data_IF_473813671413
#
_entry.id   IF_473813671413
#
_cell.length_a   1.000
_cell.length_b   1.000
_cell.length_c   1.000
_cell.angle_alpha   90.00
_cell.angle_beta   90.00
_cell.angle_gamma   90.00
#
_symmetry.space_group_name_H-M   'P 1'
#
loop_
_entity.id
_entity.type
_entity.pdbx_description
1 polymer ?
#
# COMPACT_ATOMS: atom_id res chain seq x y z
N UNK A 1 23.50 -41.53 22.69
CA UNK A 1 22.63 -41.67 21.58
C UNK A 1 23.15 -39.99 21.06
N UNK A 2 23.24 -40.85 19.31
CA UNK A 2 24.20 -39.78 18.81
C UNK A 2 23.45 -38.14 18.57
N UNK A 3 23.81 -37.02 18.04
CA UNK A 3 23.03 -35.96 17.74
C UNK A 3 23.52 -35.75 16.71
N UNK A 4 22.33 -35.11 16.46
CA UNK A 4 22.82 -35.18 14.58
C UNK A 4 22.24 -33.80 14.48
N UNK A 5 23.60 -32.69 13.90
CA UNK A 5 23.55 -31.42 13.39
C UNK A 5 23.22 -31.46 11.97
N UNK A 6 22.08 -30.34 11.75
CA UNK A 6 21.59 -30.36 10.33
C UNK A 6 22.14 -29.04 10.00
N UNK A 7 22.70 -28.80 9.12
CA UNK A 7 22.83 -27.09 8.54
C UNK A 7 22.65 -27.09 7.18
N UNK A 8 22.02 -26.50 6.54
CA UNK A 8 21.29 -26.25 5.29
C UNK A 8 21.08 -24.73 4.65
N UNK A 9 21.16 -24.60 3.46
CA UNK A 9 20.68 -23.24 3.15
C UNK A 9 20.03 -23.11 1.73
N UNK A 10 18.97 -22.64 2.12
CA UNK A 10 17.71 -22.54 1.16
C UNK A 10 18.90 -21.50 -0.26
N UNK A 11 18.77 -21.50 -1.61
CA UNK A 11 19.44 -20.61 -2.35
C UNK A 11 18.49 -21.01 -3.29
N UNK A 12 18.17 -20.14 -4.22
CA UNK A 12 16.88 -19.82 -5.77
C UNK A 12 15.85 -20.34 -5.55
N UNK A 13 14.88 -20.14 -4.06
CA UNK A 13 13.53 -20.35 -4.27
C UNK A 13 12.38 -19.37 -5.35
N UNK A 14 12.27 -20.41 -5.99
CA UNK A 14 11.60 -19.94 -6.94
C UNK A 14 9.96 -20.18 -6.69
N UNK A 15 9.06 -19.28 -6.94
CA UNK A 15 7.61 -19.31 -6.76
C UNK A 15 7.00 -18.85 -7.38
N UNK A 16 5.94 -19.52 -7.95
CA UNK A 16 5.17 -19.05 -8.92
C UNK A 16 3.47 -19.36 -8.51
N UNK A 17 2.65 -17.87 -7.96
CA UNK A 17 1.91 -17.50 -7.58
C UNK A 17 0.66 -18.22 -8.22
N UNK A 18 -0.13 -18.85 -7.43
CA UNK A 18 -1.51 -19.40 -8.51
C UNK A 18 -2.74 -18.44 -8.24
N UNK A 19 -2.58 -17.73 -7.29
CA UNK A 19 -3.76 -16.46 -6.92
C UNK A 19 -3.47 -15.87 -7.50
N UNK A 20 -2.74 -15.04 -8.21
CA UNK A 20 -2.80 -13.68 -8.52
C UNK A 20 -3.17 -13.09 -9.48
N UNK A 21 -4.49 -12.03 -9.78
CA UNK A 21 -4.51 -11.48 -10.82
C UNK A 21 -3.88 -11.52 -11.93
N UNK A 22 -4.27 -12.25 -13.12
CA UNK A 22 -3.99 -12.42 -13.90
C UNK A 22 -3.60 -11.22 -14.73
N UNK A 23 -3.74 -9.80 -14.27
CA UNK A 23 -3.15 -8.89 -15.15
C UNK A 23 -3.03 -7.49 -13.84
N UNK A 24 -2.41 -6.96 -13.62
CA UNK A 24 -2.26 -5.55 -13.11
C UNK A 24 -2.11 -4.28 -13.81
N UNK A 25 -3.68 -3.55 -13.45
CA UNK A 25 -3.42 -2.39 -14.28
C UNK A 25 -2.18 -1.40 -13.59
N UNK A 26 -1.94 -1.12 -15.32
CA UNK A 26 -0.48 -0.25 -14.60
C UNK A 26 -0.70 1.68 -15.24
N UNK A 27 -0.43 2.03 -14.02
CA UNK A 27 -0.81 3.67 -13.87
C UNK A 27 0.46 4.49 -14.55
N UNK A 28 0.37 5.33 -15.48
CA UNK A 28 1.64 6.38 -15.57
C UNK A 28 1.46 7.04 -14.02
N UNK A 29 2.79 7.79 -13.26
CA UNK A 29 2.85 8.50 -12.39
C UNK A 29 2.56 9.97 -12.30
N UNK A 30 2.87 10.64 -13.61
CA UNK A 30 2.28 11.69 -13.48
C UNK A 30 0.63 12.08 -14.07
N UNK A 31 -0.12 10.82 -14.51
CA UNK A 31 -1.33 10.99 -14.09
C UNK A 31 -2.28 9.59 -13.12
N UNK A 32 -1.34 9.46 -11.68
CA UNK A 32 -1.58 8.70 -11.48
C UNK A 32 -2.36 9.36 -9.82
N UNK A 33 -3.88 8.74 -9.85
CA UNK A 33 -4.87 8.93 -8.92
C UNK A 33 -4.83 7.99 -8.03
N UNK A 34 -4.84 7.98 -6.86
CA UNK A 34 -5.24 6.81 -5.54
C UNK A 34 -6.29 6.47 -5.71
N UNK A 35 -7.37 7.45 -5.93
CA UNK A 35 -9.06 7.42 -5.68
C UNK A 35 -9.41 7.15 -6.76
N UNK A 36 -8.94 7.26 -7.93
CA UNK A 36 -9.59 6.43 -9.18
C UNK A 36 -8.40 4.80 -9.39
N UNK A 37 -7.41 4.70 -8.76
CA UNK A 37 -6.62 3.56 -9.19
C UNK A 37 -7.70 2.19 -8.45
N UNK A 38 -7.03 0.93 -8.38
CA UNK A 38 -7.55 -0.08 -8.36
C UNK A 38 -6.70 -0.51 -7.08
N UNK A 39 -7.00 -1.49 -6.24
CA UNK A 39 -6.71 -1.61 -5.08
C UNK A 39 -5.11 -1.77 -4.77
N UNK A 40 -4.60 -2.58 -5.55
CA UNK A 40 -3.64 -2.88 -5.61
C UNK A 40 -3.00 -2.70 -7.13
N UNK A 41 -1.94 -2.51 -8.06
CA UNK A 41 -1.26 -2.91 -9.43
C UNK A 41 0.05 -1.95 -9.20
N UNK A 42 0.71 -1.67 -10.54
CA UNK A 42 1.97 -1.11 -10.86
C UNK A 42 1.76 0.20 -11.72
N UNK A 43 3.00 0.97 -10.70
CA UNK A 43 3.20 2.48 -11.27
C UNK A 43 4.61 2.65 -12.33
N UNK A 44 4.23 3.13 -13.32
CA UNK A 44 5.10 3.34 -14.38
C UNK A 44 5.93 4.47 -14.13
N UNK A 45 7.14 4.31 -14.10
CA UNK A 45 8.00 5.98 -13.42
C UNK A 45 8.37 6.41 -14.89
N UNK A 46 8.37 5.90 -16.09
CA UNK A 46 8.32 6.96 -17.00
C UNK A 46 9.71 6.18 -17.96
N UNK A 47 10.40 5.29 -17.12
CA UNK A 47 11.65 4.50 -17.73
C UNK A 47 11.67 3.15 -17.72
N UNK A 48 12.08 2.18 -18.72
CA UNK A 48 10.86 0.81 -19.02
C UNK A 48 12.37 -0.36 -18.22
N UNK A 49 11.43 -0.60 -17.13
CA UNK A 49 11.82 -1.72 -16.26
C UNK A 49 12.05 -0.89 -14.48
N UNK A 50 11.33 0.46 -14.56
CA UNK A 50 11.67 1.00 -13.49
C UNK A 50 9.93 1.17 -12.82
N UNK A 51 8.98 0.29 -12.35
CA UNK A 51 8.09 0.39 -11.88
C UNK A 51 7.84 0.29 -10.88
N UNK A 52 6.67 1.18 -9.47
CA UNK A 52 6.85 0.75 -8.40
C UNK A 52 5.49 -0.46 -8.27
N UNK A 53 5.15 -1.47 -7.49
CA UNK A 53 4.11 -2.13 -6.78
C UNK A 53 3.81 -1.41 -6.15
N UNK A 54 2.39 -1.11 -6.45
CA UNK A 54 1.92 -0.46 -5.23
C UNK A 54 -0.01 -0.74 -4.86
N UNK A 55 -0.10 -1.04 -3.21
CA UNK A 55 -1.30 -1.37 -3.05
C UNK A 55 -2.16 -0.14 -1.70
N UNK A 56 -3.20 0.18 -1.88
CA UNK A 56 -4.25 1.47 -1.45
C UNK A 56 -4.66 0.63 -0.03
N UNK A 57 -5.03 1.44 0.75
CA UNK A 57 -5.86 0.87 2.01
C UNK A 57 -7.04 2.27 2.09
N UNK A 58 -8.42 1.37 2.30
CA UNK A 58 -9.86 1.99 2.17
C UNK A 58 -9.52 2.76 3.68
N UNK A 59 -8.75 2.36 4.77
CA UNK A 59 -8.99 2.60 6.37
C UNK A 59 -8.00 2.36 6.84
N UNK A 60 -7.25 3.09 7.90
CA UNK A 60 -5.97 3.06 8.51
C UNK A 60 -6.51 1.74 9.60
N UNK A 61 -7.41 1.13 9.63
CA UNK A 61 -7.93 -0.03 10.36
C UNK A 61 -8.00 -1.59 9.14
N UNK A 62 -7.39 -1.84 10.30
CA UNK A 62 -6.08 -3.43 9.25
C UNK A 62 -7.37 -4.61 8.98
N UNK A 63 -8.57 -4.65 9.87
CA UNK A 63 -9.93 -5.58 9.87
C UNK A 63 -10.91 -5.33 8.97
N UNK A 64 -10.88 -3.65 8.81
CA UNK A 64 -12.48 -3.62 7.95
C UNK A 64 -11.96 -3.95 6.13
N UNK A 65 -10.70 -3.73 5.45
CA UNK A 65 -10.60 -3.97 4.17
C UNK A 65 -9.85 -4.75 3.73
N UNK A 66 -9.00 -6.15 4.68
CA UNK A 66 -8.02 -6.85 4.23
C UNK A 66 -6.80 -6.55 3.55
N UNK A 67 -6.31 -5.58 3.99
CA UNK A 67 -5.16 -4.98 3.29
C UNK A 67 -4.07 -5.67 3.03
N UNK A 68 -3.99 -6.75 4.00
CA UNK A 68 -2.66 -7.69 3.44
C UNK A 68 -2.94 -8.68 2.12
N UNK A 69 -3.91 -8.97 2.02
CA UNK A 69 -4.20 -9.32 0.87
C UNK A 69 -3.46 -8.21 -0.69
N UNK A 70 -4.01 -7.83 -0.66
CA UNK A 70 -3.46 -6.49 -1.63
C UNK A 70 -1.98 -6.39 -1.65
N UNK A 71 -1.18 -6.18 -0.50
CA UNK A 71 -0.07 -6.45 -0.36
C UNK A 71 0.58 -7.92 -1.14
N UNK A 72 0.25 -9.22 -0.73
CA UNK A 72 0.30 -10.31 -0.77
C UNK A 72 0.68 -10.41 -2.81
N UNK A 73 -0.89 -9.99 -3.53
CA UNK A 73 -0.66 -10.02 -4.67
C UNK A 73 0.41 -9.08 -5.10
N UNK A 74 0.76 -8.25 -4.71
CA UNK A 74 2.05 -7.28 -5.35
C UNK A 74 3.15 -7.75 -5.13
N UNK A 75 3.62 -9.12 -3.96
CA UNK A 75 4.59 -9.31 -3.53
C UNK A 75 5.83 -9.73 -4.02
N UNK A 76 5.11 -10.85 -5.12
CA UNK A 76 6.07 -11.62 -6.31
C UNK A 76 6.69 -10.84 -7.33
N UNK A 77 6.20 -9.65 -7.62
CA UNK A 77 6.76 -8.89 -8.19
C UNK A 77 8.15 -8.26 -8.00
N UNK A 78 9.32 -8.13 -8.99
CA UNK A 78 10.88 -8.22 -8.36
C UNK A 78 11.13 -6.15 -8.15
N UNK A 79 9.76 -5.86 -7.73
CA UNK A 79 10.24 -4.34 -7.81
C UNK A 79 10.09 -3.40 -6.20
N UNK A 80 10.09 -2.17 -6.12
CA UNK A 80 9.78 -1.94 -4.87
C UNK A 80 8.24 -1.99 -4.80
N UNK A 81 7.82 -2.03 -3.51
CA UNK A 81 6.67 -2.15 -2.78
C UNK A 81 6.05 -0.67 -2.13
N UNK A 82 5.33 -0.54 -2.43
CA UNK A 82 4.71 0.73 -1.64
C UNK A 82 2.99 0.40 -0.89
N UNK A 83 2.97 0.66 0.06
CA UNK A 83 1.60 1.23 0.67
C UNK A 83 1.15 2.24 0.80
N UNK A 84 -0.09 2.47 0.48
CA UNK A 84 -0.71 3.91 0.48
C UNK A 84 -1.88 3.79 1.83
N UNK A 85 -1.54 3.97 2.50
CA UNK A 85 -2.85 4.30 4.29
C UNK A 85 -3.02 5.47 4.34
N UNK A 86 -4.04 5.78 4.67
CA UNK A 86 -4.61 6.92 5.28
C UNK A 86 -4.47 6.94 6.67
N UNK A 87 -3.67 7.83 7.47
CA UNK A 87 -3.49 7.89 8.79
C UNK A 87 -4.42 7.78 9.44
N UNK A 88 -5.39 8.57 9.36
CA UNK A 88 -7.48 8.55 10.02
C UNK A 88 -8.37 8.55 9.07
N UNK A 89 -9.24 7.75 9.05
CA UNK A 89 -10.48 8.24 8.94
C UNK A 89 -11.58 8.45 10.06
N UNK A 90 -12.05 9.87 9.60
CA UNK A 90 -13.12 9.54 10.55
C UNK A 90 -14.41 9.50 9.82
N UNK A 91 -15.34 9.21 10.43
CA UNK A 91 -16.80 9.13 9.78
C UNK A 91 -17.87 10.09 10.37
N UNK A 92 -17.56 11.27 11.10
CA UNK A 92 -18.34 12.06 11.66
C UNK A 92 -18.88 11.97 13.02
N UNK A 93 -19.14 13.19 13.86
CA UNK A 93 -19.87 13.21 14.78
C UNK A 93 -21.01 12.28 15.21
N UNK A 94 -21.79 11.42 14.71
CA UNK A 94 -23.12 10.72 14.46
C UNK A 94 -22.40 9.27 14.75
N UNK A 95 -20.82 9.39 15.51
CA UNK A 95 -20.32 8.11 15.56
C UNK A 95 -18.82 8.08 15.99
N UNK A 96 -18.99 6.88 16.93
CA UNK A 96 -17.23 7.06 17.75
C UNK A 96 -16.43 6.51 16.93
N UNK A 97 -16.16 6.43 15.94
CA UNK A 97 -15.49 5.34 15.35
C UNK A 97 -14.39 6.31 14.37
N UNK A 98 -13.41 6.55 14.94
CA UNK A 98 -12.43 7.47 14.68
C UNK A 98 -10.90 6.34 14.66
N UNK A 99 -10.77 5.93 12.88
CA UNK A 99 -10.05 5.31 12.58
C UNK A 99 -8.75 5.61 12.60
N UNK A 100 -7.67 4.93 13.07
CA UNK A 100 -6.28 5.61 13.21
C UNK A 100 -5.37 4.19 13.15
N UNK A 101 -4.19 4.81 12.25
CA UNK A 101 -3.45 3.60 12.05
C UNK A 101 -2.30 3.58 13.23
N UNK A 102 -2.13 2.14 13.68
CA UNK A 102 -1.73 1.27 14.30
C UNK A 102 0.04 1.02 14.85
N UNK A 103 0.93 1.66 15.29
CA UNK A 103 1.99 1.13 15.57
C UNK A 103 2.41 0.01 14.80
N UNK A 104 2.20 -1.18 15.07
CA UNK A 104 2.05 -2.58 14.44
C UNK A 104 2.26 -2.79 13.04
N UNK A 105 1.26 -2.04 12.47
CA UNK A 105 1.40 -1.44 10.87
C UNK A 105 2.80 -0.98 10.46
N UNK A 106 2.94 -0.14 11.19
CA UNK A 106 4.73 0.36 10.45
C UNK A 106 5.63 -0.94 11.36
N UNK A 107 5.60 -1.54 11.97
CA UNK A 107 6.34 -2.60 12.36
C UNK A 107 6.33 -3.76 10.82
N UNK A 108 4.71 -4.11 10.87
CA UNK A 108 4.77 -5.21 9.86
C UNK A 108 5.18 -4.27 8.21
N UNK A 109 4.77 -3.74 7.86
CA UNK A 109 5.00 -2.99 6.50
C UNK A 109 6.87 -3.30 6.87
N UNK A 110 7.68 -2.85 7.79
CA UNK A 110 8.96 -2.79 7.54
C UNK A 110 9.48 -4.25 7.44
N UNK A 111 8.96 -5.00 8.41
CA UNK A 111 9.37 -6.39 8.31
C UNK A 111 9.01 -6.96 7.07
N UNK A 112 8.45 -6.90 6.23
CA UNK A 112 7.64 -7.01 5.09
C UNK A 112 8.77 -6.82 3.66
N UNK A 113 9.77 -5.13 4.05
CA UNK A 113 10.32 -4.59 2.95
C UNK A 113 9.57 -3.77 2.40
N UNK A 114 8.05 -3.14 2.98
CA UNK A 114 7.15 -2.47 2.47
C UNK A 114 7.44 -1.03 2.95
N UNK A 115 7.28 0.08 1.87
CA UNK A 115 7.46 1.30 1.98
C UNK A 115 5.99 1.66 2.17
N UNK A 116 5.87 2.45 3.41
CA UNK A 116 4.59 3.03 3.73
C UNK A 116 4.62 5.08 3.74
N UNK A 117 3.48 4.89 2.42
CA UNK A 117 2.99 6.49 2.29
C UNK A 117 1.83 6.44 3.03
N UNK A 118 2.35 7.52 4.25
CA UNK A 118 0.69 8.19 4.73
C UNK A 118 0.31 9.06 4.42
N UNK A 119 -1.04 8.85 4.16
CA UNK A 119 -2.08 9.91 3.06
C UNK A 119 -3.23 10.38 3.99
N UNK A 120 -3.74 11.61 3.78
CA UNK A 120 -4.96 12.08 4.21
C UNK A 120 -5.91 12.25 3.99
N UNK A 121 -7.59 12.41 4.01
CA UNK A 121 -8.57 12.78 3.64
C UNK A 121 -8.33 14.34 3.20
N UNK A 122 -8.66 15.09 1.98
CA UNK A 122 -9.01 16.02 1.80
C UNK A 122 -10.48 16.57 1.56
N UNK A 123 -10.85 16.17 1.20
CA UNK A 123 -12.69 16.23 0.65
C UNK A 123 -13.21 14.82 1.57
N UNK A 124 -15.08 15.10 1.75
CA UNK A 124 -15.76 13.85 2.15
C UNK A 124 -17.33 14.62 1.54
N UNK A 125 -18.42 14.05 1.76
CA UNK A 125 -19.71 13.92 1.18
C UNK A 125 -20.32 13.74 2.95
N UNK A 126 -21.24 14.59 2.61
CA UNK A 126 -22.10 14.67 4.00
C UNK A 126 -23.12 13.18 3.45
N UNK A 127 -22.90 11.94 4.95
CA UNK A 127 -23.96 10.99 4.80
C UNK A 127 -25.45 10.97 4.27
N UNK A 128 -26.14 10.98 3.08
CA UNK A 128 -28.13 11.05 2.72
C UNK A 128 -28.08 10.47 4.00
N UNK A 129 -29.58 11.62 4.57
CA UNK A 129 -30.75 11.48 5.67
C UNK A 129 -29.65 10.82 7.31
N UNK A 130 -28.55 11.77 7.35
CA UNK A 130 -27.60 11.86 8.42
C UNK A 130 -27.32 13.33 8.86
N UNK A 131 -27.27 14.04 9.98
CA UNK A 131 -27.10 15.12 10.32
C UNK A 131 -25.32 15.48 10.46
N UNK A 132 -24.77 14.25 11.08
CA UNK A 132 -23.32 13.98 11.38
C UNK A 132 -22.44 13.01 11.36
N UNK A 133 -22.75 12.39 10.00
CA UNK A 133 -21.89 11.51 9.29
C UNK A 133 -21.64 12.09 7.99
N UNK A 134 -20.18 10.93 7.67
CA UNK A 134 -19.52 11.67 6.26
C UNK A 134 -19.44 10.35 5.51
N UNK A 135 -19.05 10.88 4.22
CA UNK A 135 -18.43 9.40 3.04
C UNK A 135 -17.77 9.94 2.14
N UNK A 136 -18.01 8.57 1.22
CA UNK A 136 -17.08 9.57 -0.03
C UNK A 136 -15.70 10.36 0.85
N UNK A 137 -15.00 9.70 1.25
CA UNK A 137 -13.09 10.40 1.48
C UNK A 137 -12.76 10.51 0.66
N UNK A 138 -12.11 11.51 -0.24
CA UNK A 138 -11.56 11.54 -1.25
C UNK A 138 -10.19 11.55 -0.49
N UNK A 139 -9.16 11.19 -0.72
CA UNK A 139 -7.67 11.30 -0.61
C UNK A 139 -6.81 12.07 -1.25
N UNK A 140 -6.18 13.12 -0.80
CA UNK A 140 -4.97 14.08 -1.26
C UNK A 140 -4.19 13.53 -2.57
N UNK A 141 -4.40 13.06 -3.94
CA UNK A 141 -3.66 12.31 -5.16
C UNK A 141 -2.64 12.79 -5.11
N UNK A 142 -2.59 14.59 -4.97
CA UNK A 142 -1.37 15.15 -5.44
C UNK A 142 -0.25 14.85 -4.38
N UNK A 143 -0.47 15.05 -2.81
CA UNK A 143 0.50 14.01 -2.10
C UNK A 143 1.07 12.89 -2.28
N UNK A 144 0.23 12.17 -2.28
CA UNK A 144 0.86 10.69 -2.75
C UNK A 144 1.05 10.42 -3.98
N UNK A 145 0.73 11.17 -4.64
CA UNK A 145 2.23 11.28 -6.09
C UNK A 145 3.24 11.52 -5.72
N UNK A 146 3.41 12.87 -4.87
CA UNK A 146 4.48 13.25 -4.34
C UNK A 146 5.83 12.54 -3.63
N UNK A 147 5.00 11.46 -2.81
CA UNK A 147 5.50 10.77 -2.05
C UNK A 147 6.25 9.24 -2.74
N UNK A 148 5.54 9.01 -3.94
CA UNK A 148 5.69 8.05 -4.91
C UNK A 148 6.65 8.06 -5.41
N UNK A 149 6.99 9.41 -6.18
CA UNK A 149 8.29 9.92 -6.16
C UNK A 149 9.57 10.07 -5.59
N UNK A 150 9.09 10.46 -4.16
CA UNK A 150 10.04 10.50 -3.31
C UNK A 150 10.47 8.75 -3.00
N UNK A 151 9.90 7.82 -2.52
CA UNK A 151 10.41 6.15 -2.88
C UNK A 151 10.71 5.64 -3.94
N UNK A 152 10.31 6.44 -5.20
CA UNK A 152 10.84 6.05 -6.64
C UNK A 152 12.46 6.03 -6.33
N UNK A 153 13.06 7.90 -6.00
CA UNK A 153 14.42 8.44 -5.68
C UNK A 153 15.31 7.53 -4.86
N UNK A 154 14.52 7.09 -3.62
CA UNK A 154 15.38 6.58 -2.09
C UNK A 154 15.87 5.45 -3.07
N UNK A 155 17.07 5.34 -2.54
CA UNK A 155 18.07 4.55 -3.21
C UNK A 155 18.70 4.70 -4.85
N UNK A 156 18.45 5.43 -5.21
CA UNK A 156 19.07 5.79 -6.36
C UNK A 156 20.34 7.03 -6.07
N UNK A 157 20.88 7.37 -4.62
CA UNK A 157 21.72 7.84 -4.65
C UNK A 157 22.95 6.73 -3.67
N UNK A 158 24.05 7.00 -4.86
CA UNK A 158 25.47 6.30 -4.60
C UNK A 158 25.93 6.27 -3.29
N UNK A 159 25.36 5.64 -1.99
CA UNK A 159 26.51 5.34 -1.32
C UNK A 159 25.73 4.42 -0.69
N UNK A 160 25.31 3.61 -1.20
CA UNK A 160 24.91 1.86 -1.41
C UNK A 160 25.97 1.39 -2.85
#
# INVERSE_FOLDING_TARGET
MPILYLRGFIRDATYTPYLNPSQFSEYNISQFDVNQAQACGLINLGMPGNNLAFSKWVTPKRTRSYPFARIYNTYHLNTKKVTIIPIIKDEGGGTQNNDRINYITFSWMNLLNIYIILAWYEDAERKPNTTDRITNQVLNAKSVREKLLEVSRYQMTALH
#
